data_IF_081198635175
#
_entry.id   IF_081198635175
#
_cell.length_a   1.000
_cell.length_b   1.000
_cell.length_c   1.000
_cell.angle_alpha   90.00
_cell.angle_beta   90.00
_cell.angle_gamma   90.00
#
_symmetry.space_group_name_H-M   'P 1'
#
loop_
_entity.id
_entity.type
_entity.pdbx_description
1 polymer ?
#
# COMPACT_ATOMS: atom_id res chain seq x y z
N UNK A 1 6.68 -47.70 29.68
CA UNK A 1 6.97 -46.14 29.54
C UNK A 1 6.43 -45.61 29.09
N UNK A 2 5.16 -44.74 29.53
CA UNK A 2 4.08 -43.81 28.57
C UNK A 2 5.14 -42.98 27.13
N UNK A 3 4.28 -42.79 26.18
CA UNK A 3 4.76 -41.75 25.21
C UNK A 3 4.29 -40.85 25.54
N UNK A 4 4.79 -39.45 25.68
CA UNK A 4 4.28 -38.10 25.81
C UNK A 4 4.11 -37.33 24.43
N UNK A 5 2.44 -37.39 24.29
CA UNK A 5 1.83 -36.84 23.00
C UNK A 5 1.22 -35.14 23.49
N UNK A 6 2.48 -34.40 23.31
CA UNK A 6 1.67 -33.22 23.97
C UNK A 6 1.55 -32.70 22.73
N UNK A 7 -0.02 -31.95 22.20
CA UNK A 7 -0.66 -31.47 21.49
C UNK A 7 -0.23 -29.90 21.62
N UNK A 8 -0.91 -28.91 20.01
CA UNK A 8 0.16 -27.91 20.22
C UNK A 8 -1.03 -26.48 20.92
N UNK A 9 -0.28 -25.88 21.58
CA UNK A 9 -0.59 -25.05 21.91
C UNK A 9 -0.49 -23.87 21.40
N UNK A 10 -2.22 -23.81 20.69
CA UNK A 10 -2.74 -22.55 20.07
C UNK A 10 -2.96 -21.24 21.09
N UNK A 11 -1.41 -20.65 20.49
CA UNK A 11 -1.72 -19.27 20.86
C UNK A 11 -2.43 -18.83 19.59
N UNK A 12 -3.02 -18.00 19.74
CA UNK A 12 -4.13 -17.49 18.83
C UNK A 12 -3.53 -15.86 19.17
N UNK A 13 -2.56 -15.26 19.09
CA UNK A 13 -2.46 -13.68 19.38
C UNK A 13 -2.86 -12.95 18.21
N UNK A 14 -3.92 -12.69 18.18
CA UNK A 14 -4.36 -11.14 18.39
C UNK A 14 -4.24 -10.42 17.03
N UNK A 15 -4.70 -11.37 16.06
CA UNK A 15 -4.97 -10.26 14.22
C UNK A 15 -5.73 -9.60 14.45
N UNK A 16 -5.63 -8.43 15.37
CA UNK A 16 -6.10 -7.12 15.39
C UNK A 16 -5.55 -5.84 15.01
N UNK A 17 -5.24 -5.88 13.80
CA UNK A 17 -4.29 -4.57 13.36
C UNK A 17 -4.61 -4.09 12.17
N UNK A 18 -5.79 -2.90 12.28
CA UNK A 18 -5.78 -2.15 11.10
C UNK A 18 -6.89 -2.47 10.10
N UNK A 19 -7.84 -2.74 10.40
CA UNK A 19 -9.52 -2.32 9.50
C UNK A 19 -10.52 -0.98 9.81
N UNK A 20 -9.54 -0.11 10.24
CA UNK A 20 -10.08 1.36 9.73
C UNK A 20 -10.21 1.88 8.44
N UNK A 21 -11.31 0.39 7.73
CA UNK A 21 -11.89 1.59 6.77
C UNK A 21 -12.93 2.61 6.99
N UNK A 22 -12.20 3.68 7.81
CA UNK A 22 -12.91 5.16 7.37
C UNK A 22 -13.85 5.10 6.72
N UNK A 23 -15.66 5.59 7.91
CA UNK A 23 -16.65 5.73 6.97
C UNK A 23 -16.34 6.88 5.68
N UNK A 24 -16.01 5.98 4.66
CA UNK A 24 -15.97 7.25 3.11
C UNK A 24 -17.41 7.61 2.96
N UNK A 25 -17.66 8.91 3.10
CA UNK A 25 -18.86 9.34 3.18
C UNK A 25 -19.62 8.77 1.77
N UNK A 26 -20.83 9.00 1.40
CA UNK A 26 -21.53 8.73 0.29
C UNK A 26 -20.96 9.02 -0.68
N UNK A 27 -20.42 8.77 -2.27
CA UNK A 27 -19.48 9.18 -2.84
C UNK A 27 -18.15 9.92 -3.21
N UNK A 28 -17.47 9.19 -1.69
CA UNK A 28 -16.01 8.87 -2.13
C UNK A 28 -15.73 7.74 -2.64
N UNK A 29 -14.73 8.13 -3.33
CA UNK A 29 -13.87 6.82 -4.40
C UNK A 29 -12.19 6.60 -3.67
N UNK A 30 -11.71 5.65 -3.20
CA UNK A 30 -10.27 5.50 -2.64
C UNK A 30 -9.80 5.33 -4.17
N UNK A 31 -8.46 6.23 -4.75
CA UNK A 31 -7.68 6.17 -5.50
C UNK A 31 -6.32 5.32 -5.51
N UNK A 32 -6.16 4.82 -4.35
CA UNK A 32 -5.23 4.22 -3.50
C UNK A 32 -5.74 3.05 -3.47
N UNK A 33 -5.42 1.42 -3.26
CA UNK A 33 -6.07 0.49 -2.88
C UNK A 33 -5.19 -0.07 -1.71
N UNK A 34 -4.54 0.13 -1.18
CA UNK A 34 -3.69 0.13 -0.24
C UNK A 34 -2.72 -0.88 -0.25
N UNK A 35 -2.08 -1.85 -1.21
CA UNK A 35 -1.30 -2.21 -1.94
C UNK A 35 -0.43 -2.28 -2.60
N UNK A 36 -0.11 -1.71 -4.16
CA UNK A 36 0.24 -1.21 -4.86
C UNK A 36 0.23 -0.06 -5.69
N UNK A 37 0.82 0.47 -6.90
CA UNK A 37 0.42 1.52 -7.54
C UNK A 37 -0.11 1.09 -9.12
N UNK A 38 -1.12 0.46 -8.57
CA UNK A 38 -1.90 0.15 -9.57
C UNK A 38 -2.90 1.49 -9.61
N UNK A 39 -3.35 2.09 -11.04
CA UNK A 39 -3.62 3.49 -10.88
C UNK A 39 -2.93 4.76 -11.31
N UNK A 40 -1.85 4.39 -11.02
CA UNK A 40 -0.61 5.83 -10.70
C UNK A 40 0.45 5.28 -11.87
N UNK A 41 1.11 6.53 -12.79
CA UNK A 41 1.82 6.56 -13.48
C UNK A 41 3.47 6.70 -12.80
N UNK A 42 3.94 5.86 -12.76
CA UNK A 42 5.61 6.20 -12.34
C UNK A 42 6.33 6.54 -13.14
N UNK A 43 7.07 7.86 -13.10
CA UNK A 43 7.71 8.35 -14.09
C UNK A 43 8.91 7.39 -13.83
N UNK A 44 9.06 7.51 -15.78
CA UNK A 44 10.14 6.82 -16.30
C UNK A 44 11.65 6.95 -15.51
N UNK A 45 12.19 5.63 -15.72
CA UNK A 45 13.40 5.82 -14.86
C UNK A 45 13.82 5.97 -13.33
N UNK A 46 12.43 6.11 -12.71
CA UNK A 46 12.17 5.96 -11.45
C UNK A 46 13.11 5.20 -10.16
N UNK A 47 13.26 3.72 -11.44
CA UNK A 47 13.73 2.84 -10.56
C UNK A 47 13.42 2.29 -9.32
N UNK A 48 12.04 2.32 -8.69
CA UNK A 48 11.38 2.12 -7.67
C UNK A 48 11.60 2.98 -6.57
N UNK A 49 11.97 4.13 -6.89
CA UNK A 49 12.17 5.54 -5.94
C UNK A 49 10.57 5.39 -5.39
N UNK A 50 9.69 5.29 -5.70
CA UNK A 50 8.26 5.19 -5.73
C UNK A 50 7.68 4.07 -5.45
N UNK A 51 7.40 3.52 -4.34
CA UNK A 51 6.67 2.26 -4.22
C UNK A 51 5.91 2.21 -2.73
N UNK A 52 5.22 1.11 -2.44
CA UNK A 52 4.29 0.89 -1.57
C UNK A 52 4.83 0.49 -0.37
N UNK A 53 5.07 0.75 0.77
CA UNK A 53 5.70 0.33 2.29
C UNK A 53 4.05 0.54 3.30
N UNK A 54 4.11 -0.96 3.67
CA UNK A 54 3.18 -1.44 4.38
C UNK A 54 1.92 -0.88 4.73
N UNK A 55 1.39 -0.42 3.46
CA UNK A 55 0.19 -0.06 2.83
C UNK A 55 -0.18 1.67 2.88
N UNK A 56 1.23 2.16 2.76
CA UNK A 56 1.55 4.02 2.61
C UNK A 56 2.47 4.09 0.90
N UNK A 57 1.56 4.59 0.11
CA UNK A 57 2.65 5.34 -1.21
C UNK A 57 4.05 5.99 -0.41
N UNK A 58 5.05 5.72 -0.84
CA UNK A 58 6.34 6.36 -0.11
C UNK A 58 7.60 6.40 -1.30
N UNK A 59 8.12 7.19 -1.27
CA UNK A 59 9.32 8.01 -1.79
C UNK A 59 10.27 8.28 -0.38
N UNK A 60 11.34 7.30 -0.83
CA UNK A 60 12.76 7.79 -0.39
C UNK A 60 13.72 9.04 -1.17
N UNK A 61 13.18 10.19 -2.30
CA UNK A 61 13.68 11.12 -2.53
C UNK A 61 15.08 10.97 -3.24
N UNK A 62 15.26 9.83 -4.15
CA UNK A 62 16.44 9.49 -4.15
C UNK A 62 15.93 9.32 -6.17
N UNK A 63 15.00 9.66 -6.42
CA UNK A 63 14.63 8.83 -7.76
C UNK A 63 15.87 9.54 -9.16
N UNK A 64 16.44 8.29 -9.44
CA UNK A 64 17.55 8.20 -10.53
C UNK A 64 16.80 8.86 -11.89
N UNK A 65 15.68 9.05 -12.15
CA UNK A 65 14.92 9.69 -13.43
C UNK A 65 15.56 11.10 -13.86
N UNK A 66 15.56 10.96 -15.17
CA UNK A 66 16.04 12.27 -16.15
C UNK A 66 14.88 13.15 -16.19
N UNK A 67 13.80 12.71 -16.37
CA UNK A 67 12.82 13.43 -16.51
C UNK A 67 12.93 15.04 -15.32
N UNK A 68 12.31 15.84 -16.23
CA UNK A 68 11.89 17.36 -15.25
C UNK A 68 11.34 16.91 -14.10
N UNK A 69 9.59 16.16 -14.44
CA UNK A 69 8.74 15.66 -13.58
C UNK A 69 9.10 14.43 -13.11
N UNK A 70 9.31 14.59 -11.90
CA UNK A 70 9.52 12.97 -10.88
C UNK A 70 8.41 12.90 -10.02
N UNK A 71 7.14 13.69 -10.35
CA UNK A 71 5.65 12.98 -9.34
C UNK A 71 5.17 11.82 -9.95
N UNK A 72 4.51 11.44 -9.00
CA UNK A 72 3.39 10.41 -9.28
C UNK A 72 2.37 11.00 -9.84
N UNK A 73 1.96 10.40 -10.44
CA UNK A 73 0.66 10.87 -10.98
C UNK A 73 -0.41 9.95 -11.28
N UNK A 74 -2.07 10.21 -11.39
CA UNK A 74 -3.35 9.50 -11.41
C UNK A 74 -3.19 8.74 -13.50
N UNK A 75 -2.80 7.38 -13.52
CA UNK A 75 -3.43 7.06 -14.95
C UNK A 75 -4.82 7.99 -15.32
N UNK A 76 -5.70 7.93 -14.74
CA UNK A 76 -6.79 8.72 -14.75
C UNK A 76 -6.59 10.68 -14.39
N UNK A 77 -7.43 11.41 -15.64
CA UNK A 77 -7.72 12.97 -14.81
C UNK A 77 -9.06 12.65 -14.01
N UNK A 78 -9.10 14.14 -13.32
CA UNK A 78 -10.75 14.35 -12.83
C UNK A 78 -11.11 15.71 -12.69
N UNK A 79 -12.00 15.48 -12.62
CA UNK A 79 -13.13 17.07 -12.45
C UNK A 79 -13.95 17.04 -11.72
N UNK A 80 -14.59 18.02 -10.97
CA UNK A 80 -15.67 18.20 -10.26
C UNK A 80 -15.87 17.36 -9.41
N UNK A 81 -14.68 17.20 -8.36
CA UNK A 81 -14.45 16.53 -6.86
C UNK A 81 -14.96 16.78 -5.68
#
# INVERSE_FOLDING_TARGET
>A
MTTSKLLPIVLLAVTACATTLAAQGAGFVPLFNGKDLAGWKVPPGDNGHWKVVGGTIDIDAESESKAEDKSLWTEREFGDF
#
